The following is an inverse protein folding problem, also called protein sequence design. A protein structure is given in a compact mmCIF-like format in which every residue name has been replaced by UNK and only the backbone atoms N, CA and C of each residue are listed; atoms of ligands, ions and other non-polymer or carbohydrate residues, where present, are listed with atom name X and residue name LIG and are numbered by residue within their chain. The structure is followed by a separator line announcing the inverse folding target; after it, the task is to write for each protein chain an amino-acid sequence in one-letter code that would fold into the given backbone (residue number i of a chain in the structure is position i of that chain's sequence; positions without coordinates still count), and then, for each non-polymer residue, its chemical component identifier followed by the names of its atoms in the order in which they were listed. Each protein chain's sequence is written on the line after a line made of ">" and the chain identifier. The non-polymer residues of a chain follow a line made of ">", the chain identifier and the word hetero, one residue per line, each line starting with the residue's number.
data_IF_737425705823
#
_entry.id   IF_737425705823
#
_cell.length_a   1.000
_cell.length_b   1.000
_cell.length_c   1.000
_cell.angle_alpha   90.00
_cell.angle_beta   90.00
_cell.angle_gamma   90.00
#
_symmetry.space_group_name_H-M   'P 1'
#
loop_
_entity.id
_entity.type
_entity.pdbx_description
1 polymer ?
#
# COMPACT_ATOMS: atom_id res chain seq x y z
N UNK A 1 -11.96 3.32 40.91
CA UNK A 1 -12.82 4.46 39.77
C UNK A 1 -12.44 3.62 38.46
N UNK A 2 -13.18 3.62 37.32
CA UNK A 2 -12.16 3.02 35.98
C UNK A 2 -12.14 4.57 35.41
N UNK A 3 -11.33 5.02 35.29
CA UNK A 3 -11.01 6.29 34.15
C UNK A 3 -11.67 5.70 32.55
N UNK A 4 -12.34 5.87 32.29
CA UNK A 4 -13.23 6.29 30.69
C UNK A 4 -11.92 6.70 29.84
N UNK A 5 -12.29 6.29 28.87
CA UNK A 5 -11.17 6.49 27.90
C UNK A 5 -10.68 8.10 27.58
N UNK A 6 -9.43 8.28 27.75
CA UNK A 6 -9.18 9.69 27.34
C UNK A 6 -9.17 10.53 26.35
N UNK A 7 -10.04 11.90 26.16
CA UNK A 7 -10.04 12.13 24.66
C UNK A 7 -8.45 11.98 23.66
N UNK A 8 -7.63 11.60 24.38
CA UNK A 8 -6.10 11.34 23.52
C UNK A 8 -6.82 10.15 23.11
N UNK A 9 -7.00 8.98 23.63
CA UNK A 9 -7.45 7.33 23.40
C UNK A 9 -8.67 7.52 22.11
N UNK A 10 -9.17 8.33 22.30
CA UNK A 10 -10.98 8.51 20.75
C UNK A 10 -10.16 9.27 20.11
N UNK A 11 -9.44 10.15 20.17
CA UNK A 11 -8.96 10.65 19.01
C UNK A 11 -8.06 9.54 18.08
N UNK A 12 -7.32 9.06 18.97
CA UNK A 12 -6.30 8.14 17.72
C UNK A 12 -7.43 6.68 17.66
N UNK A 13 -8.24 5.94 18.18
CA UNK A 13 -9.40 5.27 17.57
C UNK A 13 -9.88 5.95 16.63
N UNK A 14 -10.28 7.26 16.31
CA UNK A 14 -11.23 7.86 15.54
C UNK A 14 -9.86 7.84 13.85
N UNK A 15 -9.03 8.47 14.48
CA UNK A 15 -7.59 8.33 13.05
C UNK A 15 -7.27 6.86 12.73
N UNK A 16 -7.38 6.08 13.18
CA UNK A 16 -7.14 4.27 12.65
C UNK A 16 -8.62 3.90 11.95
N UNK A 17 -9.78 4.34 12.67
CA UNK A 17 -10.80 3.90 11.90
C UNK A 17 -10.97 5.03 10.26
N UNK A 18 -10.17 6.16 10.32
CA UNK A 18 -10.38 7.26 8.76
C UNK A 18 -9.31 6.28 8.49
N UNK A 19 -7.88 6.07 8.83
CA UNK A 19 -6.88 5.62 7.79
C UNK A 19 -7.26 4.19 7.64
N UNK A 20 -7.96 3.29 8.23
CA UNK A 20 -8.89 1.66 7.45
C UNK A 20 -9.40 2.29 6.45
N UNK A 21 -10.30 3.12 6.26
CA UNK A 21 -11.44 4.01 5.39
C UNK A 21 -10.62 4.15 4.56
N UNK A 22 -10.25 5.06 4.55
CA UNK A 22 -8.87 5.57 3.23
C UNK A 22 -8.63 4.44 2.69
N UNK A 23 -7.70 3.54 3.04
CA UNK A 23 -6.68 2.33 2.63
C UNK A 23 -7.64 1.36 1.56
N UNK A 24 -9.12 1.01 2.46
CA UNK A 24 -10.05 0.51 1.99
C UNK A 24 -10.53 0.89 0.41
N UNK A 25 -10.80 2.34 0.84
CA UNK A 25 -11.10 2.98 -0.82
C UNK A 25 -10.14 3.13 -1.76
N UNK A 26 -8.80 3.05 -0.98
CA UNK A 26 -7.92 3.51 -1.70
C UNK A 26 -7.47 1.83 -2.54
N UNK A 27 -7.56 1.00 -1.74
CA UNK A 27 -7.55 -0.56 -2.54
C UNK A 27 -8.36 -0.88 -4.09
N UNK A 28 -9.69 -0.48 -3.28
CA UNK A 28 -10.63 -0.94 -4.37
C UNK A 28 -10.20 0.26 -5.73
N UNK A 29 -10.30 1.55 -5.28
CA UNK A 29 -9.80 2.38 -6.05
C UNK A 29 -8.73 1.93 -7.47
N UNK A 30 -7.90 1.57 -6.86
CA UNK A 30 -6.62 1.61 -7.26
C UNK A 30 -6.87 0.15 -8.25
N UNK A 31 -7.53 -0.95 -7.78
CA UNK A 31 -7.86 -1.98 -8.77
C UNK A 31 -8.70 -1.84 -9.77
N UNK A 32 -9.70 -0.56 -9.50
CA UNK A 32 -10.47 -0.40 -10.25
C UNK A 32 -9.97 0.07 -11.48
N UNK A 33 -9.15 1.00 -11.15
CA UNK A 33 -8.46 1.88 -12.07
C UNK A 33 -7.33 0.47 -12.76
N UNK A 34 -6.83 -0.29 -12.55
CA UNK A 34 -6.24 -0.87 -13.31
C UNK A 34 -6.90 -2.01 -14.10
N UNK A 35 -8.44 -2.37 -13.70
CA UNK A 35 -8.63 -3.30 -14.67
C UNK A 35 -8.90 -2.28 -15.63
N UNK A 36 -9.63 -0.79 -15.62
CA UNK A 36 -10.17 0.02 -16.41
C UNK A 36 -9.04 -0.03 -17.34
N UNK A 37 -8.07 0.22 -17.10
CA UNK A 37 -6.67 -0.01 -17.81
C UNK A 37 -6.44 -0.86 -18.47
N UNK A 38 -6.71 -1.90 -18.67
CA UNK A 38 -6.58 -3.20 -18.91
C UNK A 38 -4.86 -3.75 -18.85
N UNK A 39 -4.45 -3.52 -17.36
CA UNK A 39 -3.06 -3.93 -16.60
C UNK A 39 -2.99 -5.20 -16.62
N UNK A 40 -3.43 -6.13 -17.49
CA UNK A 40 -3.17 -7.34 -17.72
C UNK A 40 -2.65 -8.43 -18.91
N UNK A 41 -1.73 -7.32 -20.30
CA UNK A 41 -1.96 -7.84 -21.34
C UNK A 41 -0.14 -8.62 -20.81
N UNK A 42 0.61 -8.64 -19.59
CA UNK A 42 1.80 -8.94 -19.53
C UNK A 42 1.77 -9.59 -18.17
N UNK A 43 2.40 -10.76 -17.99
CA UNK A 43 2.75 -11.94 -16.51
C UNK A 43 2.81 -10.65 -15.07
N UNK A 44 4.02 -9.63 -15.60
CA UNK A 44 4.19 -9.22 -14.13
C UNK A 44 3.00 -8.03 -13.46
N UNK A 45 2.10 -7.55 -14.81
CA UNK A 45 1.26 -6.46 -15.15
C UNK A 45 -0.01 -7.18 -13.68
N UNK A 46 -0.33 -8.76 -13.57
CA UNK A 46 -0.98 -10.08 -12.97
C UNK A 46 -0.70 -9.08 -11.36
N UNK A 47 0.60 -8.80 -10.82
CA UNK A 47 1.57 -9.21 -9.62
C UNK A 47 0.69 -7.79 -8.85
N UNK A 48 0.53 -6.84 -8.64
CA UNK A 48 -0.22 -5.94 -8.31
C UNK A 48 -1.65 -5.95 -8.16
N UNK A 49 -2.60 -6.39 -9.09
CA UNK A 49 -4.12 -6.70 -9.17
C UNK A 49 -3.81 -7.90 -7.97
N UNK A 50 -3.26 -9.07 -8.12
CA UNK A 50 -3.44 -9.83 -7.33
C UNK A 50 -2.76 -9.68 -5.51
N UNK A 51 -2.00 -8.86 -5.17
CA UNK A 51 -2.08 -8.14 -4.29
C UNK A 51 -3.06 -7.31 -3.75
N UNK A 52 -3.40 -6.61 -4.35
CA UNK A 52 -4.28 -6.06 -4.20
C UNK A 52 -5.83 -6.68 -3.96
N UNK A 53 -5.97 -7.66 -5.02
CA UNK A 53 -7.29 -8.73 -4.24
C UNK A 53 -6.89 -9.07 -3.28
N UNK A 54 -5.94 -9.62 -2.47
CA UNK A 54 -5.50 -10.25 -1.52
C UNK A 54 -5.95 -9.30 -0.09
N UNK A 55 -5.88 -7.92 -0.60
CA UNK A 55 -5.88 -6.88 0.80
C UNK A 55 -7.19 -6.98 1.23
N UNK A 56 -8.02 -7.05 0.22
CA UNK A 56 -9.44 -6.89 0.63
C UNK A 56 -9.74 -8.35 1.51
N UNK A 57 -9.65 -9.46 1.62
CA UNK A 57 -10.04 -10.53 2.53
C UNK A 57 -9.66 -10.30 3.90
N UNK A 58 -8.42 -9.46 3.81
CA UNK A 58 -7.15 -9.20 4.87
C UNK A 58 -7.99 -7.79 5.40
N UNK A 59 -8.42 -6.59 4.89
CA UNK A 59 -8.94 -5.97 5.47
C UNK A 59 -10.10 -6.00 5.93
N UNK A 60 -10.84 -6.77 5.34
CA UNK A 60 -12.42 -7.61 5.99
C UNK A 60 -12.39 -8.21 7.28
N UNK A 61 -11.01 -9.20 7.42
CA UNK A 61 -10.74 -9.81 8.67
C UNK A 61 -10.61 -9.40 9.69
N UNK A 62 -9.20 -7.76 9.71
CA UNK A 62 -9.14 -6.82 10.22
C UNK A 62 -9.74 -6.29 10.83
N UNK A 63 -10.99 -5.68 9.52
CA UNK A 63 -12.12 -4.45 10.63
C UNK A 63 -13.04 -5.43 11.24
N UNK A 64 -13.53 -6.66 11.35
CA UNK A 64 -14.21 -7.31 11.61
C UNK A 64 -13.61 -7.96 12.83
N UNK A 65 -12.72 -8.69 13.16
CA UNK A 65 -12.04 -9.24 14.10
C UNK A 65 -10.36 -9.02 14.28
N UNK A 66 -10.35 -7.76 15.05
CA UNK A 66 -9.04 -7.19 15.34
C UNK A 66 -8.20 -8.05 16.61
N UNK A 67 -7.29 -8.94 15.99
CA UNK A 67 -6.34 -9.64 17.01
C UNK A 67 -4.43 -9.01 16.37
N UNK A 68 -3.78 -9.63 16.70
CA UNK A 68 -2.59 -9.63 16.86
C UNK A 68 -1.94 -10.35 15.23
N UNK A 69 -2.59 -11.21 15.11
CA UNK A 69 -2.70 -11.92 13.70
C UNK A 69 -2.66 -11.05 12.44
N UNK A 70 -4.04 -10.22 12.96
CA UNK A 70 -4.65 -9.93 12.18
C UNK A 70 -3.79 -8.48 11.54
N UNK A 71 -3.38 -7.95 12.64
CA UNK A 71 -2.60 -6.76 12.74
C UNK A 71 -1.13 -6.97 12.05
N UNK A 72 -0.41 -8.33 12.19
CA UNK A 72 0.60 -8.67 11.63
C UNK A 72 0.55 -8.95 9.97
N UNK A 73 -0.19 -9.82 9.83
CA UNK A 73 -0.59 -10.11 8.38
C UNK A 73 -1.07 -8.99 7.11
N UNK A 74 -1.66 -7.54 8.12
CA UNK A 74 -1.52 -6.31 7.51
C UNK A 74 -0.75 -5.83 7.15
N UNK A 75 0.28 -5.84 8.58
CA UNK A 75 1.23 -4.73 8.18
C UNK A 75 2.32 -5.54 7.30
N UNK A 76 2.49 -7.10 7.26
CA UNK A 76 3.22 -7.90 5.81
C UNK A 76 2.85 -7.53 4.97
N UNK A 77 1.70 -7.40 4.75
CA UNK A 77 0.91 -7.02 3.25
C UNK A 77 1.12 -6.14 2.92
N UNK A 78 1.08 -4.75 3.72
CA UNK A 78 2.11 -3.05 3.42
C UNK A 78 3.09 -2.87 2.91
N UNK A 79 4.10 -4.02 3.93
CA UNK A 79 4.93 -3.50 3.65
C UNK A 79 5.26 -4.28 2.19
N UNK A 80 4.61 -5.25 1.99
CA UNK A 80 4.73 -5.93 0.19
C UNK A 80 3.71 -4.60 -0.69
N UNK A 81 3.21 -4.24 0.05
CA UNK A 81 3.04 -3.01 -1.05
C UNK A 81 3.77 -1.65 -1.45
N UNK A 82 4.62 -1.42 -0.40
CA UNK A 82 5.91 -0.49 -0.32
C UNK A 82 6.50 -1.42 -1.39
N UNK A 83 6.95 -1.94 -1.02
CA UNK A 83 8.33 -3.31 -1.40
C UNK A 83 7.41 -2.97 -3.39
N UNK A 84 6.70 -3.89 -3.83
CA UNK A 84 6.34 -3.59 -4.95
C UNK A 84 6.16 -2.14 -5.74
N UNK A 85 5.50 -1.60 -4.93
CA UNK A 85 5.28 0.01 -5.42
C UNK A 85 6.60 0.55 -6.12
N UNK A 86 7.93 0.55 -5.21
CA UNK A 86 8.91 1.08 -5.19
C UNK A 86 9.32 0.21 -6.91
N UNK A 87 9.45 -1.73 -6.48
CA UNK A 87 9.63 -2.29 -7.84
C UNK A 87 9.20 -1.37 -9.07
N UNK A 88 8.08 -1.26 -8.82
CA UNK A 88 7.03 -0.74 -9.90
C UNK A 88 7.41 0.77 -10.87
N UNK A 89 7.91 1.48 -10.11
CA UNK A 89 8.44 3.05 -10.47
C UNK A 89 9.40 2.86 -11.36
N UNK A 90 10.80 1.80 -10.85
CA UNK A 90 11.62 1.57 -11.38
C UNK A 90 11.44 1.18 -12.26
N UNK A 91 10.73 -0.27 -12.71
CA UNK A 91 10.00 -0.67 -13.86
C UNK A 91 9.93 0.37 -15.15
N UNK A 92 8.24 1.13 -14.22
CA UNK A 92 8.20 2.18 -15.26
C UNK A 92 9.60 3.40 -15.73
N UNK A 93 10.09 3.40 -15.15
CA UNK A 93 11.09 4.24 -14.93
C UNK A 93 11.92 3.98 -16.26
N UNK A 94 12.38 2.63 -15.89
CA UNK A 94 13.02 1.97 -17.26
C UNK A 94 12.39 1.15 -18.03
N UNK A 95 11.69 1.15 -18.71
CA UNK A 95 10.87 1.03 -20.23
C UNK A 95 10.62 2.38 -20.57
N UNK A 96 10.37 3.54 -19.74
CA UNK A 96 10.84 5.09 -20.19
C UNK A 96 11.82 5.07 -20.73
N UNK A 97 12.87 5.08 -20.22
CA UNK A 97 14.20 4.94 -20.86
C UNK A 97 14.58 4.17 -21.51
N UNK A 98 14.34 2.73 -22.14
CA UNK A 98 14.06 2.31 -23.11
C UNK A 98 13.42 3.14 -24.47
N UNK A 99 12.04 3.52 -24.38
CA UNK A 99 11.15 3.57 -25.50
C UNK A 99 12.20 5.20 -25.90
N UNK A 100 12.42 6.09 -24.95
CA UNK A 100 12.79 7.22 -24.88
C UNK A 100 14.29 7.57 -25.73
N UNK A 101 15.50 6.55 -25.60
CA UNK A 101 16.58 6.59 -26.66
C UNK A 101 16.16 5.42 -27.69
N UNK A 102 14.95 4.86 -27.57
CA UNK A 102 14.62 4.15 -29.38
C UNK A 102 14.09 5.15 -30.17
N UNK A 103 13.29 6.30 -29.66
CA UNK A 103 12.72 7.45 -30.67
C UNK A 103 13.91 8.18 -30.70
N UNK A 104 14.62 8.95 -29.67
CA UNK A 104 15.40 10.14 -29.31
C UNK A 104 16.72 9.77 -29.14
N UNK A 105 18.00 9.09 -29.87
CA UNK A 105 18.94 8.44 -30.08
C UNK A 105 19.55 9.33 -29.35
N UNK A 106 19.65 10.82 -29.75
CA UNK A 106 20.75 12.16 -29.35
C UNK A 106 20.34 12.70 -28.12
N UNK A 107 19.26 12.36 -27.66
CA UNK A 107 18.91 13.46 -26.47
C UNK A 107 19.24 12.90 -25.37
N UNK A 108 20.04 14.08 -24.09
CA UNK A 108 20.29 13.73 -23.25
C UNK A 108 20.23 14.86 -22.07
N UNK A 109 20.67 14.76 -21.00
CA UNK A 109 20.53 15.33 -19.44
C UNK A 109 19.22 15.84 -19.45
N UNK A 110 18.98 17.04 -19.34
CA UNK A 110 17.34 17.74 -18.43
C UNK A 110 16.19 16.84 -19.33
N UNK A 111 16.48 17.35 -20.40
CA UNK A 111 15.51 16.99 -21.56
C UNK A 111 14.46 16.00 -21.66
N UNK A 112 16.35 14.23 -21.48
CA UNK A 112 15.92 13.34 -21.25
C UNK A 112 15.19 12.86 -20.41
N UNK A 113 15.70 12.92 -18.84
CA UNK A 113 15.00 12.84 -17.92
C UNK A 113 13.73 13.42 -17.74
N UNK A 114 13.45 14.43 -18.40
CA UNK A 114 11.80 15.02 -18.33
C UNK A 114 11.21 13.85 -19.33
N UNK A 115 11.25 13.86 -19.98
CA UNK A 115 10.79 13.21 -21.24
C UNK A 115 10.45 11.51 -20.30
N UNK A 116 11.53 10.87 -19.61
CA UNK A 116 11.54 9.50 -19.30
C UNK A 116 10.73 9.46 -17.85
N UNK A 117 10.33 10.59 -17.33
CA UNK A 117 9.51 11.06 -16.26
C UNK A 117 8.44 10.89 -16.38
N UNK A 118 8.25 11.72 -17.48
CA UNK A 118 6.86 12.70 -17.97
C UNK A 118 6.55 11.35 -19.13
N UNK A 119 6.98 10.43 -19.40
CA UNK A 119 6.40 9.37 -20.77
C UNK A 119 5.87 8.73 -20.77
N UNK A 120 5.53 7.75 -21.52
CA UNK A 120 4.40 7.28 -22.16
C UNK A 120 3.74 6.39 -21.14
N UNK A 121 4.55 5.23 -20.62
CA UNK A 121 4.21 5.08 -19.16
C UNK A 121 4.47 6.00 -18.03
N UNK A 122 3.15 6.97 -17.18
CA UNK A 122 3.47 7.66 -16.05
C UNK A 122 4.27 6.48 -14.73
N UNK A 123 5.21 7.23 -14.61
CA UNK A 123 6.32 6.54 -13.74
C UNK A 123 6.08 6.04 -12.63
N UNK A 124 5.09 7.22 -11.77
CA UNK A 124 4.63 7.51 -10.35
C UNK A 124 3.34 6.59 -10.29
N UNK A 125 2.92 6.36 -11.34
CA UNK A 125 1.45 5.89 -11.03
C UNK A 125 1.80 4.64 -10.07
N UNK A 126 2.59 3.74 -9.80
CA UNK A 126 2.73 2.60 -8.73
C UNK A 126 2.85 3.04 -7.57
N UNK A 127 3.68 4.46 -7.33
CA UNK A 127 3.40 5.56 -6.24
C UNK A 127 2.45 5.34 -5.20
N UNK A 128 1.26 5.01 -5.86
CA UNK A 128 -0.57 4.51 -5.10
C UNK A 128 -0.13 3.23 -4.35
N UNK A 129 0.41 2.34 -4.99
CA UNK A 129 0.93 1.31 -4.01
C UNK A 129 2.00 1.64 -2.93
N UNK A 130 2.55 2.28 -3.11
CA UNK A 130 3.58 3.12 -1.74
C UNK A 130 2.76 3.60 -0.75
N UNK A 131 2.04 4.92 -1.09
CA UNK A 131 0.93 5.64 -0.75
C UNK A 131 0.61 4.54 0.44
N UNK A 132 -0.57 3.41 -0.19
CA UNK A 132 -1.72 3.02 0.60
C UNK A 132 -1.18 1.88 1.33
N UNK A 133 0.25 1.71 1.15
CA UNK A 133 1.36 0.77 1.76
C UNK A 133 1.22 1.54 3.64
N UNK A 134 1.86 2.73 3.11
CA UNK A 134 2.02 3.85 4.36
C UNK A 134 1.12 3.80 4.81
N UNK A 135 0.18 3.96 4.10
CA UNK A 135 -1.55 4.38 4.85
C UNK A 135 -1.51 3.19 5.96
N UNK A 136 -1.56 2.04 5.52
CA UNK A 136 -1.79 0.87 6.38
C UNK A 136 -0.75 0.68 7.15
N UNK A 137 0.32 1.01 7.02
CA UNK A 137 1.23 0.72 8.62
C UNK A 137 1.62 1.90 9.44
N UNK A 138 0.26 2.77 8.54
CA UNK A 138 0.50 3.88 9.69
C UNK A 138 -0.77 3.50 10.92
N UNK A 139 -1.37 2.87 9.88
CA UNK A 139 -2.82 2.29 10.82
C UNK A 139 -2.41 1.47 11.84
N UNK A 140 -2.12 0.16 11.09
CA UNK A 140 -1.36 -0.84 12.27
C UNK A 140 0.14 0.03 12.89
N UNK A 141 0.21 0.97 13.38
CA UNK A 141 1.48 1.19 14.23
C UNK A 141 0.68 1.40 15.61
N UNK A 142 1.32 0.27 16.86
CA UNK A 142 1.27 0.39 17.75
C UNK A 142 -0.53 0.14 17.65
N UNK A 143 -0.56 -0.95 17.06
CA UNK A 143 -2.26 -1.26 17.21
C UNK A 143 -2.82 -1.99 18.29
N UNK A 144 -3.37 -1.67 19.34
CA UNK A 144 -3.78 -1.68 20.83
C UNK A 144 -4.24 -3.59 20.42
N UNK A 145 -4.78 -3.84 19.14
CA UNK A 145 -5.02 -5.60 19.31
C UNK A 145 -3.50 -6.65 19.15
N UNK A 146 -2.44 -5.69 18.64
CA UNK A 146 -1.14 -6.45 18.32
C UNK A 146 -0.45 -6.26 19.87
N UNK A 147 -0.52 -6.16 20.94
CA UNK A 147 -0.18 -6.20 22.61
C UNK A 147 -0.97 -6.97 23.27
N UNK A 148 -2.32 -7.34 22.84
CA UNK A 148 -3.17 -8.20 23.71
C UNK A 148 -2.67 -9.61 23.91
N UNK A 149 -2.05 -9.64 22.61
CA UNK A 149 -1.34 -11.63 23.00
C UNK A 149 0.19 -11.55 24.25
N UNK A 150 0.77 -10.64 24.63
CA UNK A 150 1.41 -9.90 25.26
C UNK A 150 1.17 -10.36 26.83
N UNK A 151 0.16 -9.62 26.73
CA UNK A 151 -0.61 -9.55 28.25
C UNK A 151 -1.26 -11.12 28.91
N UNK A 152 -1.17 -11.42 27.71
CA UNK A 152 -1.73 -13.22 27.67
C UNK A 152 -0.96 -14.13 28.62
N UNK A 153 0.23 -13.97 28.09
CA UNK A 153 1.17 -15.18 28.07
C UNK A 153 1.69 -14.45 29.11
N UNK A 154 2.05 -12.81 29.94
CA UNK A 154 2.29 -12.81 31.33
C UNK A 154 1.45 -13.36 32.34
N UNK A 155 0.42 -13.42 32.61
CA UNK A 155 -0.58 -14.17 33.30
C UNK A 155 -0.42 -15.55 33.54
N UNK A 156 -0.07 -16.70 32.82
CA UNK A 156 0.03 -17.76 33.02
C UNK A 156 0.88 -18.39 33.30
N UNK A 157 2.22 -17.98 33.88
CA UNK A 157 3.53 -17.85 34.92
C UNK A 157 3.18 -17.64 36.15
#
# INVERSE_FOLDING_TARGET
>A
MMDGPTRESETLASIRKLLLGALAIGVVGTSGELILLRHIDKPAQWIPLVVLAAAVPILIWHASSPSAASVRTLQVLMLGFVVLGVIGVGLHYNGNVEFERELNPSERGWTFLRKTVAGATPVLAPGSMVLLGLVGLAHAYRHPSADGGRRRQETTV
#
